data_IF_702513263115
#
_entry.id   IF_702513263115
#
_cell.length_a   1.000
_cell.length_b   1.000
_cell.length_c   1.000
_cell.angle_alpha   90.00
_cell.angle_beta   90.00
_cell.angle_gamma   90.00
#
_symmetry.space_group_name_H-M   'P 1'
#
loop_
_entity.id
_entity.type
_entity.pdbx_description
1 polymer ?
#
# COMPACT_ATOMS: atom_id res chain seq x y z
N UNK A 1 2.20 -21.70 -25.40
CA UNK A 1 0.97 -21.49 -25.77
C UNK A 1 0.33 -20.35 -25.11
N UNK A 2 0.14 -18.99 -25.99
CA UNK A 2 0.99 -18.08 -25.08
C UNK A 2 -0.20 -16.74 -25.44
N UNK A 3 -0.79 -17.23 -25.20
CA UNK A 3 -2.60 -16.34 -24.92
C UNK A 3 -3.16 -15.56 -24.26
N UNK A 4 -2.04 -15.17 -23.02
CA UNK A 4 -2.89 -14.33 -21.99
C UNK A 4 -2.61 -13.15 -21.67
N UNK A 5 -0.98 -12.83 -22.56
CA UNK A 5 -0.43 -11.38 -22.23
C UNK A 5 -0.62 -10.64 -23.68
N UNK A 6 -1.80 -10.56 -24.68
CA UNK A 6 -1.89 -9.70 -25.56
C UNK A 6 -3.19 -8.56 -25.00
N UNK A 7 -3.77 -9.43 -23.62
CA UNK A 7 -5.41 -9.05 -23.55
C UNK A 7 -5.58 -7.58 -22.66
N UNK A 8 -4.46 -7.60 -22.02
CA UNK A 8 -4.53 -6.45 -21.02
C UNK A 8 -3.63 -4.60 -21.68
N UNK A 9 -3.30 -4.78 -22.95
CA UNK A 9 -3.22 -4.04 -23.58
C UNK A 9 -4.35 -3.93 -24.66
N UNK A 10 -5.04 -5.02 -24.90
CA UNK A 10 -6.41 -4.80 -25.70
C UNK A 10 -7.97 -4.58 -24.90
N UNK A 11 -7.32 -4.61 -23.58
CA UNK A 11 -8.62 -4.17 -22.45
C UNK A 11 -8.44 -2.28 -22.29
N UNK A 12 -7.50 -1.83 -21.98
CA UNK A 12 -6.99 -0.47 -22.46
C UNK A 12 -7.51 -0.04 -23.89
N UNK A 13 -6.92 -0.33 -24.70
CA UNK A 13 -7.34 0.09 -26.43
C UNK A 13 -8.87 0.04 -25.96
N UNK A 14 -9.28 -1.10 -25.82
CA UNK A 14 -11.01 -1.42 -26.22
C UNK A 14 -12.02 -0.40 -24.97
N UNK A 15 -11.37 0.40 -24.00
CA UNK A 15 -12.04 0.76 -22.85
C UNK A 15 -12.06 2.22 -23.19
N UNK A 16 -11.10 2.55 -23.67
CA UNK A 16 -10.66 4.29 -24.06
C UNK A 16 -11.16 5.08 -25.31
N UNK A 17 -10.83 3.48 -26.43
CA UNK A 17 -10.81 4.13 -28.17
C UNK A 17 -9.33 5.19 -28.72
N UNK A 18 -9.06 4.70 -29.57
CA UNK A 18 -7.97 5.79 -30.68
C UNK A 18 -7.85 7.08 -30.62
N UNK A 19 -8.80 7.56 -30.41
CA UNK A 19 -8.65 9.13 -30.19
C UNK A 19 -7.80 9.96 -29.20
N UNK A 20 -7.62 9.26 -28.28
CA UNK A 20 -6.71 10.15 -26.96
C UNK A 20 -5.29 10.19 -27.19
N UNK A 21 -4.94 9.91 -28.66
CA UNK A 21 -3.37 9.52 -28.54
C UNK A 21 -3.11 10.91 -29.51
N UNK A 22 -2.71 12.04 -28.76
CA UNK A 22 -1.69 13.36 -29.07
C UNK A 22 -0.45 12.77 -28.94
N UNK A 23 0.66 12.40 -30.00
CA UNK A 23 1.99 12.44 -29.23
C UNK A 23 2.89 13.83 -29.50
N UNK A 24 2.91 14.30 -28.33
CA UNK A 24 3.39 15.62 -28.16
C UNK A 24 4.85 15.90 -28.90
N UNK A 25 5.51 16.44 -29.67
CA UNK A 25 6.47 16.51 -30.26
C UNK A 25 7.73 16.56 -29.03
N UNK A 26 8.58 16.07 -29.31
CA UNK A 26 9.52 16.03 -28.32
C UNK A 26 9.35 14.67 -27.10
N UNK A 27 9.10 14.12 -27.26
CA UNK A 27 8.90 13.08 -26.24
C UNK A 27 9.09 11.56 -26.71
N UNK A 28 10.46 11.25 -25.87
CA UNK A 28 11.15 9.40 -26.59
C UNK A 28 10.15 8.69 -26.78
N UNK A 29 10.09 7.51 -27.27
CA UNK A 29 9.00 6.64 -27.74
C UNK A 29 8.35 6.15 -27.08
N UNK A 30 8.93 5.40 -26.13
CA UNK A 30 8.70 4.80 -24.61
C UNK A 30 7.48 5.56 -23.83
N UNK A 31 7.49 6.93 -23.75
CA UNK A 31 6.16 7.86 -23.22
C UNK A 31 5.08 7.73 -24.09
N UNK A 32 3.90 7.83 -23.49
CA UNK A 32 2.98 8.52 -24.17
C UNK A 32 1.98 9.41 -23.52
N UNK A 33 1.35 10.67 -23.85
CA UNK A 33 0.35 11.28 -23.03
C UNK A 33 -1.22 10.53 -23.77
N UNK A 34 -1.75 10.55 -22.31
CA UNK A 34 -3.03 9.89 -22.05
C UNK A 34 -4.00 11.07 -21.56
N UNK A 35 -5.59 10.99 -22.22
CA UNK A 35 -6.65 11.79 -21.83
C UNK A 35 -7.39 10.30 -21.44
N UNK A 36 -7.92 10.41 -19.80
CA UNK A 36 -8.32 9.58 -19.11
C UNK A 36 -9.82 10.06 -18.62
N UNK A 37 -10.69 10.02 -19.50
CA UNK A 37 -12.34 10.10 -18.88
C UNK A 37 -12.19 8.94 -17.20
N UNK A 38 -12.17 9.63 -16.31
CA UNK A 38 -12.66 8.77 -15.37
C UNK A 38 -14.43 9.65 -14.80
N UNK A 39 -14.76 8.26 -14.81
CA UNK A 39 -16.33 8.24 -14.07
C UNK A 39 -16.24 9.01 -12.80
N UNK A 40 -16.84 9.68 -11.87
CA UNK A 40 -16.67 8.92 -10.49
C UNK A 40 -17.34 8.07 -10.29
N UNK A 41 -17.27 7.89 -8.90
CA UNK A 41 -17.84 6.75 -7.88
C UNK A 41 -19.77 6.80 -8.16
N UNK A 42 -19.77 7.85 -8.99
CA UNK A 42 -21.36 7.79 -9.00
C UNK A 42 -22.30 6.46 -9.77
N UNK A 43 -21.23 5.46 -10.32
CA UNK A 43 -21.88 4.08 -10.55
C UNK A 43 -22.48 3.76 -9.57
N UNK A 44 -22.61 3.76 -8.36
CA UNK A 44 -22.75 3.42 -7.29
C UNK A 44 -24.00 4.24 -6.41
N UNK A 45 -24.53 5.76 -7.09
CA UNK A 45 -25.60 6.42 -6.91
C UNK A 45 -26.04 6.71 -7.58
N UNK A 46 -27.71 6.89 -8.36
CA UNK A 46 -28.77 7.15 -9.38
C UNK A 46 -28.52 8.68 -9.60
N UNK A 47 -28.86 8.95 -8.36
CA UNK A 47 -28.92 10.53 -8.56
C UNK A 47 -28.36 12.14 -8.60
N UNK A 48 -26.68 11.33 -8.61
CA UNK A 48 -26.26 12.54 -9.03
C UNK A 48 -25.67 12.12 -10.64
N UNK A 49 -25.75 13.76 -11.32
CA UNK A 49 -25.34 14.23 -12.72
C UNK A 49 -24.13 13.98 -12.55
N UNK A 50 -22.79 13.64 -12.39
CA UNK A 50 -21.77 13.58 -12.11
C UNK A 50 -21.46 13.54 -13.90
N UNK A 51 -20.52 14.94 -14.59
CA UNK A 51 -19.73 15.02 -15.38
C UNK A 51 -18.30 14.26 -15.52
N UNK A 52 -18.31 13.45 -16.17
CA UNK A 52 -17.10 12.33 -15.85
C UNK A 52 -15.69 13.44 -16.22
N UNK A 53 -14.67 13.05 -15.42
CA UNK A 53 -13.65 13.95 -14.92
C UNK A 53 -12.35 13.67 -15.99
N UNK A 54 -12.35 14.31 -16.91
CA UNK A 54 -10.80 14.58 -17.82
C UNK A 54 -9.65 14.61 -17.08
N UNK A 55 -9.20 13.38 -17.01
CA UNK A 55 -7.82 13.57 -16.33
C UNK A 55 -6.50 12.93 -17.21
N UNK A 56 -5.42 14.02 -17.26
CA UNK A 56 -4.43 13.54 -18.25
C UNK A 56 -3.48 13.04 -17.41
N UNK A 57 -3.21 11.43 -18.21
CA UNK A 57 -1.93 11.06 -17.66
C UNK A 57 -1.04 10.99 -18.62
N UNK A 58 -0.24 9.88 -18.31
CA UNK A 58 1.47 9.67 -18.37
C UNK A 58 1.43 8.08 -18.63
N UNK A 59 1.21 7.55 -19.89
CA UNK A 59 1.87 6.14 -20.15
C UNK A 59 3.45 6.02 -19.70
N UNK A 60 4.26 5.16 -19.05
CA UNK A 60 5.88 4.58 -19.24
C UNK A 60 5.71 3.12 -19.46
N UNK A 61 6.36 3.24 -20.30
CA UNK A 61 7.19 1.40 -20.36
C UNK A 61 7.91 1.04 -19.93
N UNK A 62 8.66 0.20 -19.19
CA UNK A 62 9.71 -0.38 -18.68
C UNK A 62 9.93 -1.80 -18.80
N UNK A 63 10.99 -2.84 -19.22
CA UNK A 63 11.16 -4.13 -19.59
C UNK A 63 11.70 -4.70 -17.85
N UNK A 64 10.65 -4.94 -17.31
CA UNK A 64 11.56 -5.69 -15.96
C UNK A 64 11.40 -6.92 -16.15
N UNK A 65 12.59 -7.70 -15.86
CA UNK A 65 12.60 -8.84 -15.90
C UNK A 65 12.58 -10.34 -17.26
N UNK A 66 12.26 -9.18 -18.29
CA UNK A 66 12.42 -9.70 -19.57
C UNK A 66 10.49 -9.54 -19.76
N UNK A 67 10.00 -8.99 -18.95
CA UNK A 67 8.58 -8.42 -18.89
C UNK A 67 8.24 -7.34 -19.38
N UNK A 68 7.07 -6.55 -20.47
CA UNK A 68 6.83 -5.37 -20.14
C UNK A 68 5.84 -4.53 -19.39
N UNK A 69 6.26 -4.21 -18.35
CA UNK A 69 5.53 -3.41 -17.36
C UNK A 69 5.01 -1.97 -18.06
N UNK A 70 3.81 -1.67 -17.69
CA UNK A 70 3.39 -0.35 -18.04
C UNK A 70 2.96 0.38 -17.08
N UNK A 71 3.32 1.39 -16.56
CA UNK A 71 3.19 2.38 -15.53
C UNK A 71 2.27 3.31 -15.88
N UNK A 72 1.05 4.08 -15.10
CA UNK A 72 0.20 5.24 -16.11
C UNK A 72 0.72 6.28 -14.61
N UNK A 73 0.67 7.63 -14.60
CA UNK A 73 1.49 8.93 -14.21
C UNK A 73 0.30 9.53 -14.43
N UNK A 74 -0.28 10.62 -13.13
CA UNK A 74 -0.74 12.07 -13.40
C UNK A 74 0.31 12.84 -13.61
N UNK A 75 2.06 12.50 -14.09
CA UNK A 75 2.87 13.27 -13.63
C UNK A 75 3.21 13.67 -15.17
N UNK A 76 2.51 14.79 -15.95
CA UNK A 76 2.25 14.44 -17.84
C UNK A 76 4.13 15.09 -18.11
N UNK A 77 4.65 16.18 -17.02
CA UNK A 77 6.39 16.74 -17.67
C UNK A 77 7.09 15.83 -17.61
N UNK A 78 7.34 15.64 -18.94
CA UNK A 78 8.55 14.85 -18.93
C UNK A 78 10.36 15.17 -18.28
N UNK A 79 10.27 17.05 -18.23
CA UNK A 79 11.51 17.52 -18.18
C UNK A 79 11.43 17.51 -16.40
N UNK A 80 10.58 17.64 -15.99
CA UNK A 80 10.22 17.50 -14.89
C UNK A 80 9.96 16.75 -13.91
N UNK A 81 9.68 15.61 -14.37
CA UNK A 81 9.54 13.99 -14.08
C UNK A 81 10.01 12.88 -15.06
N UNK A 82 11.29 12.97 -15.07
CA UNK A 82 12.02 11.34 -16.22
C UNK A 82 11.64 10.33 -15.79
N UNK A 83 11.08 9.63 -17.00
CA UNK A 83 10.58 8.57 -16.94
C UNK A 83 11.16 7.29 -16.33
N UNK A 84 12.17 7.45 -16.26
CA UNK A 84 13.31 6.37 -15.57
C UNK A 84 13.09 6.44 -14.12
N UNK A 85 13.30 7.45 -12.96
CA UNK A 85 12.80 7.78 -11.40
C UNK A 85 11.58 7.34 -11.51
N UNK A 86 10.47 8.05 -11.95
CA UNK A 86 8.68 7.25 -12.08
C UNK A 86 8.88 5.79 -11.32
N UNK A 87 9.43 5.43 -12.87
CA UNK A 87 9.41 3.87 -12.45
C UNK A 87 10.32 3.24 -12.18
N UNK A 88 11.25 3.55 -11.26
CA UNK A 88 11.98 3.29 -10.26
C UNK A 88 10.91 3.41 -8.97
N UNK A 89 10.69 4.81 -8.98
CA UNK A 89 9.91 4.74 -7.26
C UNK A 89 8.43 4.00 -7.36
N UNK A 90 8.02 3.28 -8.79
CA UNK A 90 6.79 2.50 -8.79
C UNK A 90 7.48 1.58 -8.37
N UNK A 91 8.68 0.64 -8.89
CA UNK A 91 9.53 -0.27 -7.65
C UNK A 91 9.12 -0.31 -6.63
N UNK A 92 9.63 0.55 -5.61
CA UNK A 92 9.40 0.53 -4.34
C UNK A 92 8.29 0.53 -3.71
N UNK A 93 6.72 0.42 -4.40
CA UNK A 93 5.67 0.45 -4.32
C UNK A 93 5.73 -1.01 -3.14
N UNK A 94 6.10 -1.90 -3.66
CA UNK A 94 6.30 -3.06 -2.51
C UNK A 94 6.66 -3.02 -0.96
N UNK A 95 7.22 -1.75 -0.65
CA UNK A 95 7.36 -1.54 0.58
C UNK A 95 6.02 -1.17 1.28
N UNK A 96 5.19 -0.80 0.81
CA UNK A 96 3.65 -0.60 1.60
C UNK A 96 3.54 -1.94 1.85
N UNK A 97 3.83 -2.89 1.52
CA UNK A 97 3.18 -4.39 1.76
C UNK A 97 4.29 -4.97 2.99
N UNK A 98 4.94 -4.59 2.79
CA UNK A 98 6.33 -4.96 4.22
C UNK A 98 5.75 -4.17 5.19
N UNK A 99 5.49 -3.16 5.20
CA UNK A 99 4.47 -2.23 6.11
C UNK A 99 3.36 -2.94 6.50
N UNK A 100 2.45 -3.11 5.38
CA UNK A 100 1.15 -4.13 6.70
C UNK A 100 1.96 -5.56 6.87
N UNK A 101 2.42 -5.95 6.58
CA UNK A 101 3.36 -7.60 7.32
C UNK A 101 3.86 -6.94 8.62
N UNK A 102 4.33 -5.57 8.44
CA UNK A 102 4.99 -5.28 10.32
C UNK A 102 3.65 -4.94 10.70
N UNK A 103 2.46 -4.44 10.72
CA UNK A 103 1.82 -4.32 11.47
C UNK A 103 0.83 -5.58 11.94
N UNK A 104 0.60 -6.17 11.15
CA UNK A 104 -0.11 -7.90 11.08
C UNK A 104 0.74 -9.18 11.74
N UNK A 105 2.00 -8.58 11.90
CA UNK A 105 2.81 -10.11 12.06
C UNK A 105 3.46 -9.56 13.12
N UNK A 106 4.13 -8.47 13.04
CA UNK A 106 4.88 -7.54 14.84
C UNK A 106 3.95 -7.00 15.67
N UNK A 107 3.02 -5.90 14.99
CA UNK A 107 2.58 -5.09 15.82
C UNK A 107 0.84 -5.92 16.58
N UNK A 108 0.42 -6.79 16.01
CA UNK A 108 -0.59 -7.58 16.27
C UNK A 108 -0.16 -8.77 16.61
N UNK A 109 1.03 -9.28 16.60
CA UNK A 109 1.65 -10.79 16.92
C UNK A 109 1.28 -11.97 15.81
N UNK A 110 0.47 -11.42 14.38
CA UNK A 110 0.26 -12.65 13.45
C UNK A 110 -1.36 -13.33 13.66
N UNK A 111 -1.71 -12.62 15.05
CA UNK A 111 -3.36 -12.99 15.35
C UNK A 111 -4.07 -12.40 13.99
N UNK A 112 -5.40 -13.25 13.58
CA UNK A 112 -6.48 -12.80 12.49
C UNK A 112 -7.43 -12.22 12.94
N UNK A 113 -7.88 -11.93 14.03
CA UNK A 113 -8.95 -11.21 15.06
C UNK A 113 -8.67 -9.93 16.08
N UNK A 114 -8.83 -8.87 15.94
CA UNK A 114 -8.57 -8.08 17.17
C UNK A 114 -9.05 -8.51 18.30
N UNK A 115 -8.79 -7.97 19.69
CA UNK A 115 -9.73 -8.41 20.78
C UNK A 115 -10.67 -7.74 21.25
N UNK A 116 -11.40 -6.76 20.76
CA UNK A 116 -12.57 -5.63 21.00
C UNK A 116 -13.85 -6.86 19.92
N UNK A 117 -14.73 -6.88 20.56
CA UNK A 117 -16.00 -6.92 19.83
C UNK A 117 -17.29 -6.49 19.27
N UNK A 118 -16.73 -4.93 19.79
CA UNK A 118 -17.88 -3.70 19.51
C UNK A 118 -17.00 -2.93 18.32
N UNK A 119 -18.08 -2.27 17.17
CA UNK A 119 -16.96 -1.81 16.40
C UNK A 119 -16.38 -0.66 16.76
N UNK A 120 -17.20 -0.15 17.60
CA UNK A 120 -16.35 1.61 18.62
C UNK A 120 -15.16 1.29 19.23
N UNK A 121 -14.80 0.30 19.92
CA UNK A 121 -13.90 -0.65 20.32
C UNK A 121 -13.05 -0.85 19.68
N UNK A 122 -13.43 -1.49 18.50
CA UNK A 122 -11.96 -2.15 17.22
C UNK A 122 -11.47 -0.76 16.70
N UNK A 123 -12.47 0.37 16.44
CA UNK A 123 -11.75 1.21 15.85
C UNK A 123 -10.95 1.90 16.83
N UNK A 124 -11.12 2.05 17.99
CA UNK A 124 -9.86 2.72 19.09
C UNK A 124 -8.50 1.61 19.03
N UNK A 125 -9.09 0.41 18.66
CA UNK A 125 -7.60 -0.50 18.98
C UNK A 125 -6.94 -0.46 17.13
N UNK A 126 -7.10 -0.57 16.24
CA UNK A 126 -6.99 0.00 14.73
C UNK A 126 -5.83 1.17 14.82
N UNK A 127 -6.77 2.32 15.98
CA UNK A 127 -5.93 3.99 15.82
C UNK A 127 -4.95 3.63 16.88
N UNK A 128 -5.09 2.91 17.90
CA UNK A 128 -4.00 2.51 18.79
C UNK A 128 -2.53 1.51 17.96
N UNK A 129 -2.85 1.19 17.05
CA UNK A 129 -1.93 0.07 16.56
C UNK A 129 -1.22 1.02 15.12
N UNK A 130 -1.90 1.87 14.52
CA UNK A 130 -1.68 2.49 13.59
C UNK A 130 -0.74 3.82 14.27
N UNK A 131 -1.18 4.40 15.62
CA UNK A 131 -0.28 5.21 16.23
C UNK A 131 1.13 4.83 16.86
N UNK A 132 1.37 3.40 17.55
CA UNK A 132 2.11 2.60 17.52
C UNK A 132 2.93 2.17 16.36
N UNK A 133 2.51 1.85 15.34
CA UNK A 133 3.65 1.68 14.55
C UNK A 133 4.06 2.97 13.88
N UNK A 134 3.37 3.95 13.77
CA UNK A 134 3.89 5.28 13.07
C UNK A 134 4.50 5.77 14.31
N UNK A 135 4.85 6.06 15.90
CA UNK A 135 5.71 6.15 16.25
C UNK A 135 7.03 5.52 16.78
N UNK A 136 7.04 4.02 16.15
CA UNK A 136 8.27 2.99 16.30
C UNK A 136 9.01 3.19 15.19
N UNK A 137 8.37 3.84 13.45
CA UNK A 137 8.73 4.41 12.32
C UNK A 137 9.57 5.78 12.31
N UNK A 138 8.84 6.74 13.51
CA UNK A 138 9.28 7.90 13.45
C UNK A 138 10.55 7.77 14.32
N UNK A 139 10.59 7.02 14.99
CA UNK A 139 11.71 6.78 16.20
C UNK A 139 13.04 6.03 15.12
N UNK A 140 12.60 4.90 14.39
CA UNK A 140 13.57 4.39 13.20
C UNK A 140 14.32 5.89 12.20
N UNK A 141 13.19 6.69 11.70
CA UNK A 141 13.70 7.63 11.49
C UNK A 141 14.88 8.58 11.86
N UNK A 142 14.62 8.78 13.25
CA UNK A 142 15.45 9.43 14.21
C UNK A 142 16.97 8.81 14.11
N UNK A 143 16.88 6.99 14.69
CA UNK A 143 18.01 6.71 14.47
C UNK A 143 18.60 6.33 12.49
N UNK A 144 18.00 6.14 11.74
CA UNK A 144 18.55 6.53 10.11
C UNK A 144 19.35 7.91 10.01
N UNK A 145 18.72 8.85 10.95
CA UNK A 145 19.68 10.52 10.67
C UNK A 145 21.14 9.85 11.06
N UNK A 146 21.53 8.75 12.02
CA UNK A 146 22.71 8.72 12.43
C UNK A 146 23.64 7.85 11.57
N UNK A 147 23.05 7.36 10.44
CA UNK A 147 23.38 6.49 9.44
C UNK A 147 23.56 7.03 8.42
N UNK A 148 24.35 8.10 7.59
CA UNK A 148 24.08 8.88 6.35
C UNK A 148 23.94 7.95 5.34
N UNK A 149 23.37 8.02 4.36
CA UNK A 149 22.85 7.08 3.12
C UNK A 149 21.87 5.75 3.34
N UNK A 150 21.43 5.85 4.60
CA UNK A 150 20.85 4.38 5.03
C UNK A 150 19.35 5.48 5.30
N UNK A 151 18.16 4.65 4.42
CA UNK A 151 16.97 5.23 4.54
C UNK A 151 16.24 4.01 5.72
N UNK A 152 15.27 4.87 6.36
CA UNK A 152 14.25 4.15 7.74
C UNK A 152 13.63 2.49 7.19
N UNK A 153 13.69 2.21 5.74
CA UNK A 153 13.08 1.02 5.25
C UNK A 153 14.15 0.02 5.03
N UNK A 154 15.51 0.09 5.13
CA UNK A 154 16.68 -0.81 5.09
C UNK A 154 17.04 -0.72 6.12
N UNK A 155 16.09 -0.73 7.43
CA UNK A 155 16.42 -0.83 8.38
C UNK A 155 15.24 -2.02 9.57
N UNK A 156 16.27 -2.61 9.94
CA UNK A 156 15.11 -3.92 10.29
C UNK A 156 13.59 -3.91 11.18
N UNK A 157 12.55 -3.56 10.81
CA UNK A 157 11.37 -3.27 11.66
C UNK A 157 11.59 -4.32 12.69
N UNK A 158 11.62 -5.32 12.65
CA UNK A 158 11.55 -6.17 13.77
C UNK A 158 12.63 -5.79 14.62
N UNK A 159 13.84 -5.96 14.67
CA UNK A 159 14.91 -5.66 15.91
C UNK A 159 15.00 -4.15 16.11
N UNK A 160 14.50 -3.61 15.40
CA UNK A 160 14.44 -2.21 15.88
C UNK A 160 13.18 -2.22 16.65
N UNK A 161 11.53 -2.69 16.65
CA UNK A 161 11.09 -2.29 17.52
C UNK A 161 11.65 -3.24 18.64
N UNK A 162 12.15 -3.95 18.41
CA UNK A 162 12.42 -4.84 19.69
C UNK A 162 13.57 -3.76 20.82
N UNK A 163 14.38 -2.79 20.30
CA UNK A 163 15.41 -2.21 21.11
C UNK A 163 14.55 -1.42 21.60
N UNK A 164 13.89 -0.21 20.39
CA UNK A 164 13.25 0.54 21.14
C UNK A 164 11.82 0.05 22.27
N UNK A 165 11.11 -0.91 22.31
CA UNK A 165 10.34 -1.62 23.16
C UNK A 165 11.06 -2.05 24.64
N UNK A 166 12.36 -2.61 24.11
CA UNK A 166 13.31 -2.73 25.54
C UNK A 166 13.99 -1.33 25.99
N UNK A 167 14.17 -0.49 25.62
CA UNK A 167 14.32 0.36 26.28
C UNK A 167 12.96 1.07 27.02
N UNK A 168 11.79 1.45 26.52
CA UNK A 168 10.72 1.88 27.18
C UNK A 168 10.35 0.82 28.06
N UNK A 169 10.43 -0.31 28.44
CA UNK A 169 10.14 -1.62 29.35
C UNK A 169 11.44 -1.27 30.50
N UNK A 170 12.54 -0.46 30.33
CA UNK A 170 13.56 -0.66 31.08
C UNK A 170 13.79 0.51 31.77
N UNK A 171 12.99 1.61 31.07
CA UNK A 171 12.99 3.00 31.91
C UNK A 171 12.40 3.29 32.65
N UNK A 172 11.12 2.41 33.67
CA UNK A 172 10.19 2.38 34.84
C UNK A 172 11.42 1.99 36.02
N UNK A 173 12.88 1.42 35.73
CA UNK A 173 13.92 0.97 36.52
C UNK A 173 14.92 1.78 37.01
N UNK A 174 14.84 2.80 35.96
CA UNK A 174 16.11 4.32 36.07
C UNK A 174 15.12 5.52 36.38
N UNK A 175 16.42 6.39 36.93
CA UNK A 175 15.90 7.90 37.07
C UNK A 175 15.54 8.76 35.61
N UNK A 176 14.18 9.64 36.16
CA UNK A 176 14.30 9.95 34.52
C UNK A 176 14.76 10.67 34.00
N UNK A 177 15.98 11.28 34.70
CA UNK A 177 17.63 12.23 34.29
C UNK A 177 18.11 11.28 33.21
N UNK A 178 18.19 10.32 33.17
CA UNK A 178 18.92 9.31 32.43
C UNK A 178 18.59 8.70 31.28
N UNK A 179 17.12 9.07 30.50
CA UNK A 179 16.75 9.14 29.38
C UNK A 179 17.00 9.41 28.52
N UNK A 180 17.47 10.78 28.09
CA UNK A 180 18.09 11.54 27.10
C UNK A 180 19.31 10.62 26.84
N UNK A 181 20.01 9.85 27.53
CA UNK A 181 20.99 9.21 27.82
C UNK A 181 21.03 8.01 26.84
N UNK A 182 19.91 7.13 27.37
CA UNK A 182 19.58 6.06 26.68
C UNK A 182 19.24 6.32 25.64
N UNK A 183 18.27 7.16 25.17
CA UNK A 183 17.90 7.52 23.65
C UNK A 183 18.82 7.76 22.80
N UNK A 184 20.27 8.39 23.19
CA UNK A 184 21.66 8.78 22.46
C UNK A 184 22.24 7.45 22.04
N UNK A 185 22.20 6.58 22.82
CA UNK A 185 22.60 5.36 22.80
C UNK A 185 21.99 4.23 22.20
N UNK A 186 20.83 4.23 21.96
CA UNK A 186 19.79 3.49 21.40
C UNK A 186 19.99 4.04 19.51
N UNK A 187 20.06 5.55 19.71
CA UNK A 187 20.26 5.99 18.33
C UNK A 187 21.69 5.52 17.88
N UNK A 188 23.00 6.07 18.54
CA UNK A 188 24.07 5.30 18.03
C UNK A 188 24.02 3.83 17.99
N UNK A 189 23.20 3.18 18.21
CA UNK A 189 23.43 1.44 17.94
C UNK A 189 22.80 1.27 16.28
N UNK A 190 22.02 2.57 15.85
CA UNK A 190 21.04 2.59 14.76
C UNK A 190 22.22 1.54 13.73
N UNK A 191 23.68 1.32 13.64
CA UNK A 191 24.04 0.60 12.24
C UNK A 191 23.92 -0.32 12.60
N UNK A 192 24.01 -0.79 13.07
CA UNK A 192 23.86 -2.72 14.31
C UNK A 192 21.97 -3.07 13.65
N UNK A 193 21.35 -2.02 13.51
CA UNK A 193 20.04 -3.08 12.63
C UNK A 193 19.52 -2.61 10.98
N UNK A 194 20.77 -1.93 10.21
CA UNK A 194 20.55 -2.28 8.85
C UNK A 194 20.88 -3.32 8.20
N UNK A 195 19.81 -3.40 7.27
CA UNK A 195 19.82 -4.82 6.87
C UNK A 195 20.71 -4.80 5.51
N UNK A 196 21.10 -6.24 5.21
CA UNK A 196 22.10 -6.51 4.14
C UNK A 196 21.47 -5.78 3.03
N UNK A 197 21.72 -5.24 2.02
CA UNK A 197 21.52 -5.10 0.43
C UNK A 197 20.36 -6.50 -0.09
N UNK A 198 19.30 -5.88 -0.35
CA UNK A 198 18.26 -7.08 -0.88
C UNK A 198 19.12 -7.90 -1.80
N UNK A 199 18.95 -9.32 -1.79
CA UNK A 199 18.83 -10.01 -2.58
C UNK A 199 18.85 -10.49 -3.73
N UNK A 200 19.33 -10.28 -4.70
CA UNK A 200 18.65 -10.40 -5.98
C UNK A 200 18.06 -11.66 -6.98
N UNK A 201 19.25 -12.67 -5.78
CA UNK A 201 18.40 -13.91 -6.58
C UNK A 201 17.69 -14.82 -5.91
N UNK A 202 16.76 -14.24 -4.58
CA UNK A 202 15.53 -14.63 -4.30
C UNK A 202 14.51 -14.79 -4.99
N UNK A 203 14.03 -15.27 -5.92
CA UNK A 203 12.85 -15.55 -6.77
C UNK A 203 11.57 -16.68 -6.37
N UNK A 204 10.79 -16.49 -5.75
CA UNK A 204 9.51 -17.54 -5.50
C UNK A 204 8.83 -17.44 -6.72
N UNK A 205 8.58 -18.39 -8.02
CA UNK A 205 7.60 -18.32 -8.82
C UNK A 205 6.28 -18.16 -8.48
N UNK A 206 5.58 -17.32 -8.58
CA UNK A 206 4.11 -17.29 -8.10
C UNK A 206 3.68 -18.26 -8.83
N UNK A 207 2.85 -18.97 -7.69
CA UNK A 207 1.96 -20.72 -8.22
C UNK A 207 0.42 -19.57 -8.21
N UNK A 208 0.18 -19.77 -9.27
CA UNK A 208 -0.89 -19.32 -9.71
C UNK A 208 -1.95 -20.63 -9.08
N UNK A 209 -2.63 -20.32 -7.97
CA UNK A 209 -3.55 -21.11 -6.88
C UNK A 209 -4.79 -20.67 -8.03
N UNK A 210 -5.22 -22.12 -7.93
CA UNK A 210 -6.63 -22.01 -9.14
C UNK A 210 -7.31 -21.60 -9.04
N UNK A 211 -7.96 -20.87 -9.52
CA UNK A 211 -9.10 -20.28 -9.35
C UNK A 211 -10.39 -20.83 -8.26
N UNK A 212 -10.21 -20.01 -7.34
CA UNK A 212 -11.39 -21.42 -6.31
C UNK A 212 -12.44 -21.29 -6.69
N UNK A 213 -12.95 -22.68 -6.37
CA UNK A 213 -14.01 -23.20 -6.97
C UNK A 213 -15.43 -22.36 -6.42
N UNK A 214 -16.22 -21.93 -7.26
CA UNK A 214 -17.50 -21.38 -6.68
C UNK A 214 -18.47 -21.76 -5.67
N UNK A 215 -18.24 -21.43 -4.73
CA UNK A 215 -19.26 -22.49 -3.48
C UNK A 215 -20.52 -22.16 -4.25
N UNK A 216 -21.36 -23.19 -4.05
CA UNK A 216 -22.58 -23.64 -4.54
C UNK A 216 -23.50 -23.34 -4.13
N UNK A 217 -22.94 -22.51 -2.86
CA UNK A 217 -24.28 -21.98 -1.96
C UNK A 217 -24.88 -21.15 -2.38
N UNK A 218 -26.27 -21.72 -2.99
CA UNK A 218 -27.63 -20.63 -3.35
C UNK A 218 -27.33 -19.92 -2.22
N UNK A 219 -26.82 -18.82 -2.00
CA UNK A 219 -27.45 -17.02 -1.39
C UNK A 219 -29.07 -17.33 -1.65
N UNK A 220 -29.65 -18.08 -0.22
CA UNK A 220 -30.94 -17.92 -0.54
C UNK A 220 -31.23 -16.11 -0.13
N UNK A 221 -31.66 -15.60 -1.10
CA UNK A 221 -31.74 -14.21 -0.87
C UNK A 221 -33.26 -13.96 -0.67
N UNK A 222 -33.03 -13.89 0.79
CA UNK A 222 -34.55 -13.90 1.67
C UNK A 222 -34.93 -12.73 0.89
N UNK A 223 -35.81 -12.38 0.22
CA UNK A 223 -36.35 -10.85 -0.24
C UNK A 223 -37.36 -10.69 1.32
N UNK A 224 -36.61 -9.58 2.27
CA UNK A 224 -37.16 -9.14 2.93
C UNK A 224 -37.72 -7.49 2.51
N UNK A 225 -39.27 -8.12 1.85
CA UNK A 225 -40.25 -7.46 2.11
C UNK A 225 -40.55 -6.62 2.99
N UNK A 226 -39.88 -5.27 3.51
CA UNK A 226 -39.94 -4.45 4.71
C UNK A 226 -41.10 -3.55 4.21
N UNK A 227 -42.63 -4.26 5.18
CA UNK A 227 -43.54 -3.15 4.93
C UNK A 227 -43.36 -1.93 5.96
N UNK A 228 -42.54 -0.80 5.86
CA UNK A 228 -42.75 0.14 6.24
C UNK A 228 -44.52 0.96 6.59
N UNK A 229 -44.88 1.38 7.76
CA UNK A 229 -44.59 2.05 8.83
C UNK A 229 -44.14 1.78 9.91
N UNK A 230 -43.80 2.82 10.98
CA UNK A 230 -42.08 3.01 11.05
C UNK A 230 -42.21 3.15 12.78
N UNK A 231 -41.14 1.65 12.81
CA UNK A 231 -40.47 1.81 14.28
C UNK A 231 -39.43 0.89 13.83
N UNK A 232 -37.90 1.05 13.82
CA UNK A 232 -36.97 0.00 13.82
C UNK A 232 -36.20 0.25 15.22
N UNK A 233 -35.98 -1.46 14.98
CA UNK A 233 -35.21 -1.67 16.07
C UNK A 233 -34.51 -2.61 15.53
N UNK A 234 -33.32 -2.59 15.48
CA UNK A 234 -32.12 -2.92 15.62
C UNK A 234 -31.44 -4.40 16.74
N UNK A 235 -31.87 -5.56 16.02
CA UNK A 235 -31.21 -6.92 16.76
C UNK A 235 -30.36 -7.34 15.62
N UNK A 236 -29.04 -8.15 16.79
CA UNK A 236 -28.23 -8.47 16.12
C UNK A 236 -28.35 -9.71 16.50
N UNK A 237 -28.54 -10.77 15.41
CA UNK A 237 -28.13 -12.22 16.13
C UNK A 237 -27.06 -12.63 15.11
N UNK A 238 -26.68 -13.91 16.08
CA UNK A 238 -25.48 -14.56 16.34
C UNK A 238 -24.36 -15.58 14.99
#
# INVERSE_FOLDING_TARGET
MDKGHSEAGSLIERLYGSDALTISPGVSPKTRLLALTVWPLCIYRPHTTCRPLEMRARLLRKMIKGKMVSVLTSMVDPLRFPGGEIVDLYSQRWEIELGYRAIKQRLLGGEYTLRSKTPEMIAQELWGVLLGYNLLRYQMVLMSRQCPGVYPCEMSFTACSWAILGLLHGTSLNHPGNLPGFLRDLQASAARYVLPHRRPDRWFPRAVVGHAVKSTHRRHLVRIETRTGPHVHWGICQ
#
